data_IF_835170692645
#
_entry.id   IF_835170692645
#
_cell.length_a   1.000
_cell.length_b   1.000
_cell.length_c   1.000
_cell.angle_alpha   90.00
_cell.angle_beta   90.00
_cell.angle_gamma   90.00
#
_symmetry.space_group_name_H-M   'P 1'
#
loop_
_entity.id
_entity.type
_entity.pdbx_description
1 polymer ?
#
# COMPACT_ATOMS: atom_id res chain seq x y z
N UNK A 1 8.93 17.19 -14.99
CA UNK A 1 6.76 17.02 -14.30
C UNK A 1 6.49 15.10 -14.91
N UNK A 2 6.91 14.59 -16.24
CA UNK A 2 6.35 13.41 -16.34
C UNK A 2 6.84 12.32 -15.49
N UNK A 3 8.38 12.77 -14.81
CA UNK A 3 8.47 10.82 -13.80
C UNK A 3 7.74 11.22 -12.85
N UNK A 4 7.64 12.57 -11.95
CA UNK A 4 6.34 12.89 -10.63
C UNK A 4 4.73 12.25 -10.92
N UNK A 5 4.36 12.83 -12.25
CA UNK A 5 3.11 12.00 -12.68
C UNK A 5 2.87 10.13 -12.65
N UNK A 6 4.06 9.67 -13.20
CA UNK A 6 4.53 8.09 -13.41
C UNK A 6 4.82 7.57 -11.66
N UNK A 7 4.91 8.26 -10.67
CA UNK A 7 5.32 8.23 -9.50
C UNK A 7 3.74 8.11 -8.45
N UNK A 8 3.47 9.00 -9.05
CA UNK A 8 1.89 9.33 -8.41
C UNK A 8 0.94 8.60 -8.87
N UNK A 9 0.77 7.88 -10.23
CA UNK A 9 0.05 7.02 -10.45
C UNK A 9 0.01 5.73 -9.76
N UNK A 10 1.21 5.35 -10.14
CA UNK A 10 1.82 4.11 -9.41
C UNK A 10 1.51 4.02 -7.51
N UNK A 11 1.41 5.19 -7.24
CA UNK A 11 1.36 5.57 -5.16
C UNK A 11 0.09 4.96 -5.08
N UNK A 12 -0.87 5.77 -6.27
CA UNK A 12 -2.09 5.83 -6.21
C UNK A 12 -2.76 4.13 -5.87
N UNK A 13 -2.00 3.65 -7.22
CA UNK A 13 -2.70 2.32 -7.83
C UNK A 13 -2.29 1.38 -6.54
N UNK A 14 -1.07 1.73 -6.22
CA UNK A 14 -0.56 0.53 -4.69
C UNK A 14 -1.33 0.66 -3.31
N UNK A 15 -1.94 2.22 -3.00
CA UNK A 15 -2.58 2.53 -2.03
C UNK A 15 -3.70 1.80 -2.24
N UNK A 16 -4.89 2.40 -3.42
CA UNK A 16 -5.98 1.33 -3.58
C UNK A 16 -5.83 -0.35 -3.16
N UNK A 17 -4.61 -0.83 -4.01
CA UNK A 17 -4.42 -2.24 -3.85
C UNK A 17 -4.51 -2.35 -2.09
N UNK A 18 -3.78 -1.87 -1.19
CA UNK A 18 -3.93 -1.87 0.27
C UNK A 18 -5.06 -1.58 0.71
N UNK A 19 -5.50 -0.78 0.53
CA UNK A 19 -6.73 -0.51 1.35
C UNK A 19 -7.85 -1.74 1.03
N UNK A 20 -8.09 -2.34 -0.24
CA UNK A 20 -8.59 -3.52 -0.56
C UNK A 20 -8.42 -4.83 0.37
N UNK A 21 -6.82 -4.77 0.18
CA UNK A 21 -6.84 -6.12 1.21
C UNK A 21 -6.74 -6.06 2.29
N UNK A 22 -7.03 -4.78 2.86
CA UNK A 22 -7.42 -4.43 4.20
C UNK A 22 -9.08 -5.10 4.39
N UNK A 23 -9.89 -4.32 4.06
CA UNK A 23 -11.32 -4.43 3.50
C UNK A 23 -11.23 -6.06 3.46
N UNK A 24 -10.97 -6.98 2.43
CA UNK A 24 -10.93 -8.00 2.30
C UNK A 24 -10.73 -8.91 3.55
N UNK A 25 -9.83 -8.58 4.47
CA UNK A 25 -9.49 -9.07 5.57
C UNK A 25 -10.42 -8.79 6.57
N UNK A 26 -11.24 -7.63 7.03
CA UNK A 26 -11.84 -7.26 7.79
C UNK A 26 -13.23 -8.17 7.40
N UNK A 27 -14.05 -8.20 5.95
CA UNK A 27 -14.78 -8.97 6.12
C UNK A 27 -14.87 -10.56 6.11
N UNK A 28 -13.60 -11.01 5.57
CA UNK A 28 -13.27 -12.57 5.89
C UNK A 28 -13.25 -12.73 7.89
N UNK A 29 -12.28 -11.91 8.59
CA UNK A 29 -12.90 -12.46 9.90
C UNK A 29 -14.23 -11.85 10.66
N UNK A 30 -14.76 -10.62 9.84
CA UNK A 30 -16.54 -10.42 10.10
C UNK A 30 -17.28 -11.59 9.93
N UNK A 31 -17.05 -12.54 8.56
CA UNK A 31 -17.30 -13.55 7.92
C UNK A 31 -17.90 -14.48 8.96
N UNK A 32 -19.27 -15.30 9.46
CA UNK A 32 -19.54 -16.67 9.93
C UNK A 32 -18.54 -17.77 9.84
N UNK A 33 -16.93 -17.26 9.81
CA UNK A 33 -16.38 -18.37 9.36
C UNK A 33 -16.54 -19.90 10.26
N UNK A 34 -17.39 -20.30 11.42
CA UNK A 34 -18.05 -21.24 11.81
C UNK A 34 -18.86 -22.00 11.31
N UNK A 35 -19.70 -21.33 10.67
CA UNK A 35 -21.18 -21.81 10.09
C UNK A 35 -20.48 -22.52 8.66
N UNK A 36 -19.18 -22.04 7.87
CA UNK A 36 -19.32 -22.42 6.77
C UNK A 36 -18.34 -23.89 6.66
N UNK A 37 -18.37 -24.29 5.39
CA UNK A 37 -18.07 -26.15 4.88
C UNK A 37 -16.55 -26.19 5.41
N UNK A 38 -16.54 -26.88 5.98
CA UNK A 38 -14.86 -27.12 6.14
C UNK A 38 -13.88 -27.19 5.44
N UNK A 39 -14.10 -27.72 4.30
CA UNK A 39 -13.33 -27.26 2.92
C UNK A 39 -13.14 -25.82 3.22
N UNK A 40 -14.14 -25.14 2.76
CA UNK A 40 -14.28 -23.37 2.47
C UNK A 40 -13.67 -22.58 4.00
N UNK A 41 -13.81 -23.26 5.16
CA UNK A 41 -12.78 -22.87 6.14
C UNK A 41 -11.53 -22.87 5.88
N UNK A 42 -10.81 -24.33 5.55
CA UNK A 42 -9.42 -24.05 5.29
C UNK A 42 -8.86 -23.10 4.06
N UNK A 43 -9.79 -22.82 2.94
CA UNK A 43 -9.50 -22.19 1.91
C UNK A 43 -9.66 -20.72 2.65
N UNK A 44 -10.25 -19.95 3.40
CA UNK A 44 -10.76 -18.92 4.00
C UNK A 44 -9.34 -18.96 4.83
N UNK A 45 -9.04 -19.68 5.48
CA UNK A 45 -7.71 -19.84 6.52
C UNK A 45 -6.56 -19.55 5.76
N UNK A 46 -6.32 -20.17 4.17
CA UNK A 46 -5.43 -20.01 3.48
C UNK A 46 -5.37 -18.15 2.80
N UNK A 47 -6.41 -17.96 2.49
CA UNK A 47 -6.32 -16.54 1.61
C UNK A 47 -6.21 -15.46 3.31
N UNK A 48 -6.70 -15.55 4.31
CA UNK A 48 -6.51 -15.01 5.84
C UNK A 48 -5.10 -15.21 6.28
N UNK A 49 -4.21 -16.49 6.12
CA UNK A 49 -2.71 -15.91 6.18
C UNK A 49 -2.38 -15.33 4.57
N UNK A 50 -2.45 -15.01 3.69
CA UNK A 50 -2.19 -14.84 2.43
C UNK A 50 -2.66 -13.00 2.77
N UNK A 51 -3.42 -12.80 2.76
CA UNK A 51 -3.79 -10.79 3.26
C UNK A 51 -3.43 -10.52 4.50
N UNK A 52 -3.25 -10.99 5.32
CA UNK A 52 -2.26 -10.79 6.31
C UNK A 52 -0.85 -10.11 6.36
N UNK A 53 -0.29 -10.60 4.84
CA UNK A 53 0.96 -10.09 4.76
C UNK A 53 0.25 -9.04 3.75
N UNK A 54 0.29 -7.63 3.73
CA UNK A 54 -0.39 -6.81 3.19
C UNK A 54 -0.05 -6.45 1.70
N UNK A 55 0.00 -6.50 0.49
CA UNK A 55 0.60 -6.63 -0.49
C UNK A 55 1.10 -5.50 -1.08
N UNK A 56 2.79 -5.29 -0.03
CA UNK A 56 2.95 -4.05 -0.61
C UNK A 56 3.96 -4.29 -1.53
N UNK A 57 3.32 -3.12 -2.81
CA UNK A 57 4.38 -2.88 -3.39
C UNK A 57 5.65 -2.18 -2.96
N UNK A 58 6.72 -2.71 -3.28
CA UNK A 58 7.81 -2.14 -2.60
C UNK A 58 8.78 -1.64 -4.19
N UNK A 59 9.54 -0.60 -3.92
CA UNK A 59 10.32 -0.47 -4.78
C UNK A 59 12.14 -0.31 -4.19
N UNK A 60 12.10 -1.80 -4.73
CA UNK A 60 13.67 -2.50 -4.26
C UNK A 60 14.05 -2.66 -3.07
N UNK A 61 12.37 -3.18 -2.60
CA UNK A 61 12.35 -3.53 -1.27
C UNK A 61 13.17 -2.90 -0.06
N UNK A 62 12.92 -1.61 -0.20
CA UNK A 62 13.18 -0.63 0.28
C UNK A 62 12.41 0.37 0.85
N UNK A 63 11.33 0.73 -0.13
CA UNK A 63 10.58 1.73 0.02
C UNK A 63 8.68 1.27 -0.44
N UNK A 64 8.17 0.92 0.91
CA UNK A 64 7.00 0.75 0.40
C UNK A 64 6.72 1.82 -0.48
N UNK A 65 5.78 2.01 -1.48
CA UNK A 65 5.01 2.78 -2.44
C UNK A 65 4.09 3.46 -2.00
N UNK A 66 3.74 3.87 -0.77
CA UNK A 66 1.94 4.69 -0.41
C UNK A 66 1.92 6.31 -0.77
N UNK A 67 1.06 7.19 -0.62
CA UNK A 67 1.10 8.58 -0.43
C UNK A 67 2.04 8.94 0.18
N UNK A 68 2.47 8.64 1.09
CA UNK A 68 2.90 8.92 2.58
C UNK A 68 3.98 9.57 2.32
N UNK A 69 4.77 8.18 1.13
CA UNK A 69 6.49 8.28 1.28
C UNK A 69 6.74 8.99 -0.44
N UNK A 70 5.60 9.24 -0.86
CA UNK A 70 5.85 9.84 -2.12
C UNK A 70 5.50 11.34 -1.59
N UNK A 71 4.82 12.11 -0.68
CA UNK A 71 4.23 13.13 0.09
C UNK A 71 6.13 13.54 0.42
N UNK A 72 6.63 12.64 1.44
CA UNK A 72 7.96 12.60 1.96
C UNK A 72 8.69 13.14 0.96
N UNK A 73 8.93 12.09 0.09
CA UNK A 73 9.86 12.54 -0.98
C UNK A 73 10.02 13.72 -1.77
N UNK A 74 8.35 14.32 -2.03
CA UNK A 74 8.61 16.11 -2.35
C UNK A 74 8.61 17.07 -1.59
N UNK A 75 7.93 16.74 -0.18
CA UNK A 75 8.80 17.66 0.52
C UNK A 75 10.25 17.61 1.07
N UNK A 76 10.73 16.75 0.90
CA UNK A 76 12.38 16.77 1.03
C UNK A 76 12.82 17.51 -0.41
N UNK A 77 12.18 16.80 -1.53
CA UNK A 77 12.98 17.80 -3.05
C UNK A 77 13.08 19.50 -2.92
N UNK A 78 11.28 19.78 -1.87
CA UNK A 78 11.08 21.34 -2.13
C UNK A 78 12.29 22.14 -1.09
N UNK A 79 11.87 21.13 -0.24
CA UNK A 79 13.20 22.09 1.02
C UNK A 79 14.73 22.16 -0.04
N UNK A 80 15.17 20.67 -0.56
CA UNK A 80 16.30 21.18 -1.13
C UNK A 80 16.18 22.07 -2.15
N UNK A 81 15.37 22.31 -3.24
CA UNK A 81 15.31 23.47 -3.92
C UNK A 81 15.19 24.69 -3.31
N UNK A 82 14.49 25.15 -1.97
CA UNK A 82 14.29 26.08 -1.01
C UNK A 82 15.62 26.87 -0.61
N UNK A 83 16.21 25.60 -0.12
CA UNK A 83 17.99 25.59 0.71
C UNK A 83 18.79 26.50 -0.54
N UNK A 84 19.06 25.36 -1.54
CA UNK A 84 19.76 26.16 -2.63
C UNK A 84 19.38 27.31 -3.19
N UNK A 85 18.13 27.65 -3.59
CA UNK A 85 17.95 29.18 -3.83
C UNK A 85 18.05 30.43 -2.58
N UNK A 86 18.03 30.03 -1.69
CA UNK A 86 18.14 30.81 -0.52
C UNK A 86 20.07 30.71 0.07
N UNK A 87 20.52 29.79 -0.87
CA UNK A 87 21.69 29.95 -0.64
C UNK A 87 22.46 30.65 -2.44
N UNK A 88 21.91 31.09 -3.34
CA UNK A 88 22.35 31.43 -4.86
C UNK A 88 21.73 33.16 -4.60
#
# INVERSE_FOLDING_TARGET
>A
MGQLLHIYSLSSTSQRLLDHSTEMQEVIYNCNWYKISLRSRHLLQFTLMRTTKPCQIEAGKMFVMSMENFSSILKVSVSYFTMITSLQ
#
